data_IF_399343469561
#
_entry.id   IF_399343469561
#
_cell.length_a   1.000
_cell.length_b   1.000
_cell.length_c   1.000
_cell.angle_alpha   90.00
_cell.angle_beta   90.00
_cell.angle_gamma   90.00
#
_symmetry.space_group_name_H-M   'P 1'
#
loop_
_entity.id
_entity.type
_entity.pdbx_description
1 polymer ?
#
# COMPACT_ATOMS: atom_id res chain seq x y z
N UNK A 1 14.30 -6.76 11.57
CA UNK A 1 14.30 -8.24 10.89
C UNK A 1 14.09 -9.20 12.30
N UNK A 2 14.23 -9.79 12.79
CA UNK A 2 14.38 -10.60 14.07
C UNK A 2 12.78 -10.47 14.22
N UNK A 3 12.07 -9.97 14.04
CA UNK A 3 10.67 -10.25 14.61
C UNK A 3 9.69 -11.03 13.51
N UNK A 4 10.19 -10.25 12.39
CA UNK A 4 9.71 -11.19 11.34
C UNK A 4 9.83 -13.02 11.01
N UNK A 5 11.38 -12.84 11.49
CA UNK A 5 11.91 -14.09 11.56
C UNK A 5 10.86 -15.23 12.39
N UNK A 6 10.63 -14.50 13.58
CA UNK A 6 10.02 -14.84 14.71
C UNK A 6 8.12 -15.17 14.17
N UNK A 7 7.66 -14.40 13.84
CA UNK A 7 6.44 -14.66 13.09
C UNK A 7 6.03 -15.44 11.72
N UNK A 8 7.17 -15.27 11.06
CA UNK A 8 7.47 -16.55 9.82
C UNK A 8 7.50 -17.93 10.15
N UNK A 9 8.34 -18.40 11.18
CA UNK A 9 8.19 -19.36 12.11
C UNK A 9 7.23 -19.91 13.30
N UNK A 10 6.45 -19.19 13.35
CA UNK A 10 5.17 -19.21 14.19
C UNK A 10 5.80 -19.26 15.60
N UNK A 11 6.95 -18.82 16.25
CA UNK A 11 7.25 -18.65 17.46
C UNK A 11 6.75 -17.79 18.25
N UNK A 12 5.39 -17.63 18.76
CA UNK A 12 4.55 -16.49 19.20
C UNK A 12 5.17 -15.54 20.25
N UNK A 13 6.23 -16.37 21.48
CA UNK A 13 6.97 -15.62 22.19
C UNK A 13 7.86 -14.82 22.27
N UNK A 14 8.25 -15.95 21.57
CA UNK A 14 9.57 -14.68 21.10
C UNK A 14 9.00 -13.57 20.00
N UNK A 15 8.55 -13.88 19.08
CA UNK A 15 7.41 -12.73 18.42
C UNK A 15 6.88 -11.45 19.71
N UNK A 16 6.21 -12.03 20.26
CA UNK A 16 5.80 -11.06 21.48
C UNK A 16 6.63 -10.39 22.02
N UNK A 17 7.65 -10.79 22.52
CA UNK A 17 8.82 -10.18 23.48
C UNK A 17 9.39 -8.89 22.69
N UNK A 18 9.98 -9.49 21.24
CA UNK A 18 10.11 -8.48 20.05
C UNK A 18 9.31 -7.31 19.99
N UNK A 19 7.93 -7.41 19.54
CA UNK A 19 6.77 -6.60 19.20
C UNK A 19 6.66 -5.82 20.52
N UNK A 20 6.85 -6.36 22.02
CA UNK A 20 6.53 -5.56 22.86
C UNK A 20 7.94 -4.30 22.69
N UNK A 21 9.42 -4.10 23.10
CA UNK A 21 10.32 -3.69 22.70
C UNK A 21 10.52 -3.16 21.21
N UNK A 22 9.56 -3.02 20.34
CA UNK A 22 9.31 -2.27 19.34
C UNK A 22 8.22 -0.91 19.63
N UNK A 23 7.37 -1.53 20.71
CA UNK A 23 6.13 -1.10 20.97
C UNK A 23 6.60 0.41 21.65
N UNK A 24 7.74 0.22 22.22
CA UNK A 24 8.34 1.83 23.60
C UNK A 24 8.69 2.23 22.79
N UNK A 25 9.15 2.30 21.31
CA UNK A 25 10.36 2.78 20.29
C UNK A 25 8.92 3.53 19.52
N UNK A 26 8.17 3.09 19.35
CA UNK A 26 6.95 3.10 18.25
C UNK A 26 6.38 4.66 18.63
N UNK A 27 5.93 5.43 17.84
CA UNK A 27 5.26 6.50 18.07
C UNK A 27 4.73 6.65 16.70
N UNK A 28 3.37 6.93 16.33
CA UNK A 28 2.16 7.26 15.06
C UNK A 28 2.82 9.26 14.41
N UNK A 29 2.86 9.82 15.90
CA UNK A 29 3.47 11.43 15.31
C UNK A 29 4.94 11.41 15.69
N UNK A 30 5.70 10.56 15.74
CA UNK A 30 7.25 10.84 16.21
C UNK A 30 8.09 10.53 14.92
N UNK A 31 9.27 10.71 14.71
CA UNK A 31 10.59 10.54 13.18
C UNK A 31 9.95 9.92 12.39
N UNK A 32 10.11 9.74 11.11
CA UNK A 32 9.98 8.95 10.21
C UNK A 32 10.39 7.51 10.63
N UNK A 33 11.05 6.80 11.11
CA UNK A 33 11.47 5.58 12.06
C UNK A 33 10.53 4.74 13.19
N UNK A 34 9.83 5.85 13.78
CA UNK A 34 8.97 5.71 14.56
C UNK A 34 7.65 5.46 14.38
N UNK A 35 7.40 6.48 13.04
CA UNK A 35 5.94 6.24 12.79
C UNK A 35 6.34 4.93 11.83
N UNK A 36 6.81 4.44 10.80
CA UNK A 36 7.05 3.50 9.88
C UNK A 36 7.19 2.11 11.05
N UNK A 37 7.71 2.37 12.24
CA UNK A 37 7.87 1.12 13.34
C UNK A 37 6.30 0.96 13.78
N UNK A 38 5.48 2.36 14.21
CA UNK A 38 4.39 2.20 14.51
C UNK A 38 3.33 1.13 13.62
N UNK A 39 3.34 1.51 12.48
CA UNK A 39 2.55 0.88 11.23
C UNK A 39 2.45 -0.41 11.09
N UNK A 40 4.23 -0.81 11.34
CA UNK A 40 4.95 -2.46 11.09
C UNK A 40 4.43 -3.04 12.41
N UNK A 41 4.29 -2.66 13.48
CA UNK A 41 3.84 -3.78 14.65
C UNK A 41 2.40 -3.56 14.25
N UNK A 42 1.51 -2.63 13.75
CA UNK A 42 0.23 -3.08 14.01
C UNK A 42 -0.14 -4.23 13.05
N UNK A 43 0.54 -4.13 11.73
CA UNK A 43 0.62 -5.13 10.57
C UNK A 43 0.68 -6.49 11.09
N UNK A 44 2.22 -6.60 11.55
CA UNK A 44 2.37 -7.83 12.14
C UNK A 44 1.85 -8.77 13.40
N UNK A 45 1.00 -7.54 13.96
CA UNK A 45 0.17 -7.82 15.16
C UNK A 45 -1.31 -8.57 14.37
N UNK A 46 -1.47 -8.02 13.43
CA UNK A 46 -2.66 -8.21 12.50
C UNK A 46 -2.27 -10.14 11.92
N UNK A 47 -1.02 -10.35 11.16
CA UNK A 47 -0.70 -11.31 11.18
C UNK A 47 -0.61 -12.69 11.93
N UNK A 48 0.04 -12.17 13.70
CA UNK A 48 -0.39 -13.09 13.76
C UNK A 48 -1.96 -13.21 14.42
N UNK A 49 -2.66 -12.71 14.44
CA UNK A 49 -3.89 -12.88 15.16
C UNK A 49 -4.82 -13.73 13.77
N UNK A 50 -4.52 -13.53 12.23
CA UNK A 50 -4.71 -14.32 11.77
C UNK A 50 -4.81 -15.74 11.60
N UNK A 51 -3.56 -16.24 12.41
CA UNK A 51 -3.90 -18.23 12.62
C UNK A 51 -4.72 -17.98 13.46
N UNK A 52 -5.60 -16.93 14.15
CA UNK A 52 -7.03 -17.48 14.67
C UNK A 52 -7.96 -16.88 14.02
N UNK A 53 -8.03 -17.80 13.54
CA UNK A 53 -9.75 -17.33 12.39
C UNK A 53 -11.06 -16.56 13.22
N UNK A 54 -10.90 -17.02 14.15
CA UNK A 54 -12.18 -17.02 15.49
C UNK A 54 -12.08 -15.46 15.84
N UNK A 55 -10.76 -15.21 16.35
CA UNK A 55 -10.12 -13.86 17.16
C UNK A 55 -9.85 -12.92 16.10
N UNK A 56 -9.35 -13.19 14.45
CA UNK A 56 -9.49 -12.33 13.64
C UNK A 56 -10.94 -11.90 13.34
N UNK A 57 -11.61 -12.35 13.45
CA UNK A 57 -12.87 -11.64 12.65
C UNK A 57 -13.58 -11.29 14.28
N UNK A 58 -13.72 -11.82 15.01
CA UNK A 58 -13.83 -10.73 16.23
C UNK A 58 -12.94 -9.30 16.25
N UNK A 59 -11.83 -9.39 16.42
CA UNK A 59 -11.32 -7.76 16.40
C UNK A 59 -11.39 -7.19 14.94
N UNK A 60 -12.25 -7.51 13.78
CA UNK A 60 -12.18 -7.04 12.82
C UNK A 60 -13.46 -6.51 12.62
N UNK A 61 -14.71 -7.09 13.36
CA UNK A 61 -15.56 -7.27 13.29
C UNK A 61 -16.00 -5.07 13.87
N UNK A 62 -15.60 -4.60 14.74
CA UNK A 62 -15.10 -3.49 15.05
C UNK A 62 -14.30 -2.22 14.40
N UNK A 63 -13.71 -2.83 13.36
CA UNK A 63 -13.00 -2.40 12.46
C UNK A 63 -13.60 -0.79 12.12
N UNK A 64 -13.19 0.49 12.07
CA UNK A 64 -13.61 1.44 11.82
C UNK A 64 -12.80 1.46 9.99
N UNK A 65 -14.28 1.51 9.16
CA UNK A 65 -14.40 1.53 7.77
C UNK A 65 -14.45 2.98 7.41
N UNK A 66 -12.89 2.91 6.87
CA UNK A 66 -12.90 4.89 6.20
C UNK A 66 -14.17 4.79 5.03
N UNK A 67 -14.99 5.73 5.10
CA UNK A 67 -15.54 6.37 4.15
C UNK A 67 -14.86 6.67 2.72
N UNK A 68 -15.64 7.09 1.68
CA UNK A 68 -15.57 7.25 0.49
C UNK A 68 -14.73 8.39 0.09
N UNK A 69 -15.45 9.55 0.84
CA UNK A 69 -14.73 10.77 1.23
C UNK A 69 -13.63 10.88 1.42
N UNK A 70 -13.34 10.11 2.86
CA UNK A 70 -11.75 10.42 3.78
C UNK A 70 -11.17 9.78 2.66
N UNK A 71 -11.46 8.87 1.95
CA UNK A 71 -10.06 7.58 1.40
C UNK A 71 -10.19 8.73 -0.06
N UNK A 72 -10.97 9.87 -0.83
CA UNK A 72 -10.54 10.14 -1.59
C UNK A 72 -9.91 11.38 -1.29
N UNK A 73 -9.96 12.21 0.19
CA UNK A 73 -9.24 13.20 0.79
C UNK A 73 -7.33 12.38 0.67
N UNK A 74 -7.22 11.35 1.24
CA UNK A 74 -6.48 10.87 1.72
C UNK A 74 -5.52 10.56 0.07
N UNK A 75 -5.93 10.45 -0.58
CA UNK A 75 -5.35 10.01 -1.88
C UNK A 75 -5.46 11.20 -2.82
N UNK A 76 -5.91 12.81 -2.22
CA UNK A 76 -5.54 14.12 -2.81
C UNK A 76 -4.29 14.17 -2.28
N UNK A 77 -4.29 14.64 -0.88
CA UNK A 77 -3.12 14.70 -0.22
C UNK A 77 -1.88 13.79 -0.55
N UNK A 78 -1.85 12.47 -0.84
CA UNK A 78 -0.83 11.94 -1.37
C UNK A 78 -0.34 12.43 -2.75
N UNK A 79 -1.27 12.73 -3.65
CA UNK A 79 -0.85 13.34 -5.37
C UNK A 79 -0.37 15.00 -4.84
N UNK A 80 -0.86 15.51 -4.08
CA UNK A 80 -0.53 16.95 -4.20
C UNK A 80 0.50 16.92 -2.86
N UNK A 81 1.30 16.02 -1.96
CA UNK A 81 2.55 16.50 -1.54
C UNK A 81 4.07 15.19 -1.93
N UNK A 82 3.42 14.08 -2.51
CA UNK A 82 3.98 13.54 -3.01
C UNK A 82 4.68 13.37 -4.57
N UNK A 83 5.67 13.19 -5.33
CA UNK A 83 5.52 13.46 -6.69
C UNK A 83 5.38 12.06 -7.88
N UNK A 84 5.37 10.94 -6.63
CA UNK A 84 5.13 9.50 -7.47
C UNK A 84 3.94 9.58 -8.41
N UNK A 85 2.92 9.75 -7.52
CA UNK A 85 1.43 9.88 -8.80
C UNK A 85 1.82 10.66 -10.28
N UNK A 86 1.98 12.09 -9.43
CA UNK A 86 2.25 12.62 -10.98
C UNK A 86 3.15 12.56 -12.26
N UNK A 87 4.31 11.88 -11.48
CA UNK A 87 5.65 11.27 -12.24
C UNK A 87 4.96 10.42 -13.01
N UNK A 88 3.94 9.27 -12.38
CA UNK A 88 3.35 8.47 -13.01
C UNK A 88 2.61 8.65 -14.12
N UNK A 89 1.78 9.55 -14.14
CA UNK A 89 1.20 10.22 -14.91
C UNK A 89 1.51 10.78 -16.09
N UNK A 90 2.47 11.62 -15.89
CA UNK A 90 3.70 12.00 -16.86
C UNK A 90 4.08 11.00 -17.76
N UNK A 91 4.58 10.29 -16.93
CA UNK A 91 4.99 9.35 -17.87
C UNK A 91 4.73 8.19 -18.71
N UNK A 92 3.62 8.23 -17.97
CA UNK A 92 2.57 7.27 -19.07
C UNK A 92 1.29 7.99 -20.18
N UNK A 93 1.13 9.29 -19.71
CA UNK A 93 0.93 10.28 -21.10
C UNK A 93 1.48 10.69 -22.05
N UNK A 94 3.26 10.83 -21.47
CA UNK A 94 3.81 10.62 -22.85
C UNK A 94 4.09 9.07 -23.73
N UNK A 95 3.98 8.44 -22.73
CA UNK A 95 4.28 6.92 -23.76
C UNK A 95 2.55 6.26 -24.67
N UNK A 96 2.11 6.71 -24.09
CA UNK A 96 0.60 7.22 -24.59
C UNK A 96 0.68 7.58 -25.78
N UNK A 97 0.55 9.04 -25.57
CA UNK A 97 0.97 9.85 -27.11
C UNK A 97 2.00 9.22 -27.71
N UNK A 98 3.13 9.07 -27.61
CA UNK A 98 4.07 8.66 -28.61
C UNK A 98 3.93 7.04 -29.19
N UNK A 99 2.75 6.08 -28.46
CA UNK A 99 2.38 5.09 -29.45
C UNK A 99 1.18 5.53 -30.19
N UNK A 100 1.07 6.80 -29.82
CA UNK A 100 -0.59 7.04 -30.47
C UNK A 100 0.24 7.52 -31.69
N UNK A 101 0.74 8.45 -31.48
CA UNK A 101 1.56 8.79 -32.96
C UNK A 101 2.30 7.88 -34.01
N UNK A 102 2.81 6.87 -32.99
CA UNK A 102 3.94 5.70 -34.13
C UNK A 102 2.64 4.93 -34.84
N UNK A 103 1.13 4.34 -33.95
CA UNK A 103 0.07 3.75 -34.41
C UNK A 103 -0.49 4.63 -36.16
N UNK A 104 -0.49 5.87 -35.73
CA UNK A 104 -1.26 6.75 -36.77
C UNK A 104 -0.04 7.37 -38.10
N UNK A 105 1.14 6.77 -38.23
CA UNK A 105 1.98 6.90 -38.99
C UNK A 105 1.80 5.51 -40.05
N UNK A 106 2.47 4.62 -38.62
CA UNK A 106 1.85 3.09 -39.32
C UNK A 106 0.88 2.40 -40.23
N UNK A 107 -0.39 3.03 -39.07
CA UNK A 107 -1.47 2.59 -39.71
C UNK A 107 -2.14 3.24 -40.79
N UNK A 108 -1.12 4.87 -41.31
CA UNK A 108 -1.18 5.48 -42.68
C UNK A 108 -1.24 4.84 -43.83
N UNK A 109 -0.45 4.24 -43.85
CA UNK A 109 -0.38 3.25 -45.05
C UNK A 109 -1.03 2.08 -45.72
N UNK A 110 -1.83 2.41 -46.20
CA UNK A 110 -2.85 1.63 -47.15
C UNK A 110 -3.54 0.69 -46.24
N UNK A 111 -5.19 0.74 -46.23
CA UNK A 111 -6.60 0.01 -46.11
C UNK A 111 -7.31 0.59 -45.25
N UNK A 112 -8.32 1.09 -45.36
CA UNK A 112 -9.49 1.88 -44.90
C UNK A 112 -9.57 1.35 -43.71
N UNK A 113 -10.96 2.30 -43.11
CA UNK A 113 -11.70 1.75 -41.88
C UNK A 113 -12.13 0.63 -41.40
N UNK A 114 -11.62 -0.19 -40.41
CA UNK A 114 -11.31 -1.18 -39.77
C UNK A 114 -12.96 -1.27 -38.89
N UNK A 115 -13.65 -0.38 -39.04
CA UNK A 115 -14.79 -0.01 -37.78
C UNK A 115 -16.15 -0.23 -38.61
N UNK A 116 -16.41 -1.15 -39.82
CA UNK A 116 -17.92 -1.56 -39.84
C UNK A 116 -17.85 -2.90 -39.57
#
# INVERSE_FOLDING_TARGET
MTCLAFVASGNLPNASMVLDQMSQLASPSGNAMQRVTAYFISALAHRIIRVWSGLYRAFNATAIIPTVGYEKAVRKMFFDLCPFLRLSYVMTNEAIMEASYILRIYGGGEGGPCWM
#
